data_IF_821321904939
#
_entry.id   IF_821321904939
#
_cell.length_a   1.000
_cell.length_b   1.000
_cell.length_c   1.000
_cell.angle_alpha   90.00
_cell.angle_beta   90.00
_cell.angle_gamma   90.00
#
_symmetry.space_group_name_H-M   'P 1'
#
loop_
_entity.id
_entity.type
_entity.pdbx_description
1 polymer ?
#
# COMPACT_ATOMS: atom_id res chain seq x y z
N UNK A 1 21.49 -2.80 -18.40
CA UNK A 1 22.31 -1.58 -17.56
C UNK A 1 22.51 -2.65 -16.08
N UNK A 2 21.97 -3.19 -15.49
CA UNK A 2 22.21 -3.54 -14.18
C UNK A 2 23.75 -4.68 -14.14
N UNK A 3 23.96 -5.12 -15.22
CA UNK A 3 25.39 -6.13 -15.47
C UNK A 3 26.50 -4.70 -15.33
N UNK A 4 26.41 -3.59 -15.63
CA UNK A 4 27.36 -2.36 -15.23
C UNK A 4 27.64 -2.08 -13.83
N UNK A 5 26.06 -2.19 -13.22
CA UNK A 5 25.62 -1.52 -11.62
C UNK A 5 26.27 -2.78 -10.93
N UNK A 6 26.28 -3.96 -11.22
CA UNK A 6 26.56 -4.94 -10.79
C UNK A 6 28.31 -5.08 -10.42
N UNK A 7 28.81 -4.26 -11.50
CA UNK A 7 30.44 -4.57 -11.39
C UNK A 7 31.14 -3.72 -10.22
N UNK A 8 29.72 -2.36 -9.75
CA UNK A 8 30.84 -1.64 -8.32
C UNK A 8 31.04 -2.60 -7.60
N UNK A 9 31.80 -2.52 -6.46
CA UNK A 9 32.51 -2.99 -5.81
C UNK A 9 31.38 -2.89 -4.16
N UNK A 10 30.47 -2.20 -3.93
CA UNK A 10 29.65 -1.55 -2.98
C UNK A 10 28.24 -1.37 -3.78
N UNK A 11 27.40 -1.85 -2.75
CA UNK A 11 25.92 -1.32 -2.36
C UNK A 11 26.09 0.23 -2.88
N UNK A 12 26.53 0.97 -1.58
CA UNK A 12 26.77 2.29 -1.88
C UNK A 12 26.90 2.86 -3.41
N UNK A 13 28.18 2.63 -3.73
CA UNK A 13 28.06 3.21 -4.87
C UNK A 13 27.29 2.48 -6.51
N UNK A 14 26.84 1.74 -6.36
CA UNK A 14 25.44 0.85 -6.87
C UNK A 14 24.09 2.13 -7.07
N UNK A 15 24.19 2.20 -5.61
CA UNK A 15 22.72 3.11 -4.94
C UNK A 15 23.15 4.59 -5.70
N UNK A 16 24.61 5.03 -5.23
CA UNK A 16 24.97 6.65 -6.02
C UNK A 16 24.63 6.77 -7.35
N UNK A 17 25.42 5.87 -7.76
CA UNK A 17 25.19 5.49 -9.53
C UNK A 17 23.86 5.90 -10.25
N UNK A 18 22.82 4.82 -9.49
CA UNK A 18 21.57 4.88 -9.96
C UNK A 18 20.94 6.49 -9.75
N UNK A 19 21.08 6.79 -8.10
CA UNK A 19 20.34 8.16 -7.92
C UNK A 19 20.73 9.08 -8.84
N UNK A 20 22.19 9.36 -9.27
CA UNK A 20 22.58 10.16 -10.03
C UNK A 20 22.08 10.52 -11.14
N UNK A 21 21.14 9.59 -11.44
CA UNK A 21 20.58 9.18 -12.89
C UNK A 21 18.93 9.06 -12.87
N UNK A 22 18.69 9.48 -11.83
CA UNK A 22 17.24 8.79 -11.55
C UNK A 22 16.56 7.57 -12.03
N UNK A 23 17.37 6.87 -11.96
CA UNK A 23 16.85 5.60 -12.31
C UNK A 23 16.41 4.52 -11.41
N UNK A 24 15.17 5.00 -10.91
CA UNK A 24 14.24 4.34 -10.10
C UNK A 24 13.73 3.01 -10.01
N UNK A 25 13.48 2.68 -11.40
CA UNK A 25 13.23 0.94 -11.73
C UNK A 25 14.40 0.07 -10.96
N UNK A 26 15.62 1.16 -11.80
CA UNK A 26 17.00 -0.59 -11.16
C UNK A 26 17.41 -0.07 -10.23
N UNK A 27 17.27 1.50 -9.27
CA UNK A 27 16.67 0.97 -7.49
C UNK A 27 16.37 0.71 -7.08
N UNK A 28 15.23 0.07 -7.25
CA UNK A 28 13.97 -0.78 -6.90
C UNK A 28 14.56 -1.92 -7.28
N UNK A 29 14.53 -2.99 -8.31
CA UNK A 29 14.91 -3.61 -8.64
C UNK A 29 16.71 -4.45 -8.04
N UNK A 30 17.88 -3.39 -7.81
CA UNK A 30 18.62 -3.86 -6.74
C UNK A 30 18.50 -3.92 -5.25
N UNK A 31 17.08 -2.88 -4.26
CA UNK A 31 17.06 -3.26 -3.59
C UNK A 31 16.13 -4.68 -3.20
N UNK A 32 15.64 -5.12 -3.98
CA UNK A 32 14.68 -6.38 -4.22
C UNK A 32 15.49 -7.31 -4.08
N UNK A 33 16.56 -7.49 -5.20
CA UNK A 33 17.77 -8.04 -5.01
C UNK A 33 18.56 -8.78 -3.61
N UNK A 34 18.60 -7.56 -2.83
CA UNK A 34 19.53 -7.48 -1.40
C UNK A 34 18.28 -7.79 -0.28
N UNK A 35 17.31 -7.76 -0.98
CA UNK A 35 16.47 -8.07 0.24
C UNK A 35 16.32 -6.58 1.11
N UNK A 36 16.17 -5.73 0.37
CA UNK A 36 16.44 -3.67 1.52
C UNK A 36 15.33 -3.71 1.17
N UNK A 37 14.25 -4.05 2.12
CA UNK A 37 12.37 -3.59 1.75
C UNK A 37 12.32 -2.44 1.97
N UNK A 38 12.55 -2.09 2.98
CA UNK A 38 12.96 -0.42 3.67
C UNK A 38 13.15 0.27 2.13
N UNK A 39 14.40 0.15 1.93
CA UNK A 39 14.74 1.19 0.80
C UNK A 39 13.52 1.12 -0.28
N UNK A 40 13.32 -0.26 -0.48
CA UNK A 40 12.66 -0.82 -1.70
C UNK A 40 10.94 0.10 -1.69
N UNK A 41 10.57 0.37 -0.18
CA UNK A 41 9.40 0.90 0.22
C UNK A 41 9.74 2.32 -0.03
N UNK A 42 10.46 3.23 0.18
CA UNK A 42 10.72 4.56 -0.07
C UNK A 42 11.10 4.52 -1.43
N UNK A 43 11.33 3.81 -2.56
CA UNK A 43 11.44 4.02 -3.58
C UNK A 43 10.54 3.96 -4.28
N UNK A 44 9.38 3.33 -3.84
CA UNK A 44 8.08 2.88 -4.11
C UNK A 44 7.15 4.27 -4.39
N UNK A 45 7.47 4.70 -2.69
CA UNK A 45 6.69 6.17 -2.45
C UNK A 45 7.04 7.11 -3.53
N UNK A 46 8.50 7.45 -3.55
CA UNK A 46 9.23 8.19 -4.44
C UNK A 46 8.48 8.40 -5.98
N UNK A 47 7.45 7.07 -6.37
CA UNK A 47 7.03 6.57 -7.66
C UNK A 47 5.89 7.27 -7.37
N UNK A 48 4.73 7.46 -6.63
CA UNK A 48 3.67 7.27 -6.09
C UNK A 48 3.05 6.30 -6.29
N UNK A 49 3.76 4.80 -6.26
CA UNK A 49 2.78 3.39 -5.91
C UNK A 49 2.84 2.96 -4.63
N UNK A 50 1.52 3.30 -3.84
CA UNK A 50 1.14 3.23 -2.41
C UNK A 50 0.94 1.84 -2.25
N UNK A 51 0.37 1.05 -3.12
CA UNK A 51 0.30 -0.23 -3.03
C UNK A 51 1.51 -1.31 -3.19
N UNK A 52 2.30 -0.31 -4.12
CA UNK A 52 3.77 -1.61 -4.14
C UNK A 52 3.94 -1.20 -2.67
N UNK A 53 4.28 -0.25 -2.41
CA UNK A 53 5.26 0.42 -0.93
C UNK A 53 4.56 -0.24 -0.21
N UNK A 54 2.78 -0.81 0.28
CA UNK A 54 2.60 -0.98 1.18
C UNK A 54 3.06 -2.40 1.20
N UNK A 55 3.18 -3.11 -0.09
CA UNK A 55 3.84 -4.31 0.06
C UNK A 55 5.22 -4.65 0.72
N UNK A 56 5.98 -3.39 0.48
CA UNK A 56 7.55 -3.21 0.89
C UNK A 56 7.50 -3.51 2.34
N UNK A 57 6.58 -2.54 2.99
CA UNK A 57 6.33 -2.35 4.20
C UNK A 57 5.92 -3.53 4.81
N UNK A 58 5.36 -4.43 4.62
CA UNK A 58 4.74 -5.64 4.97
C UNK A 58 5.99 -7.00 4.92
N UNK A 59 6.74 -6.86 3.91
CA UNK A 59 7.63 -7.33 3.97
C UNK A 59 9.03 -7.07 4.74
N UNK A 60 8.95 -6.32 5.03
CA UNK A 60 10.04 -5.20 5.95
C UNK A 60 9.89 -5.14 7.50
N UNK A 61 7.92 -5.83 7.86
CA UNK A 61 7.55 -5.86 9.03
C UNK A 61 6.64 -4.71 9.74
N UNK A 62 6.84 -3.83 8.93
CA UNK A 62 5.90 -2.49 8.91
C UNK A 62 4.57 -2.89 8.72
N UNK A 63 4.01 -3.61 9.88
CA UNK A 63 2.81 -4.14 9.42
C UNK A 63 1.64 -3.30 9.48
N UNK A 64 1.62 -1.87 10.40
CA UNK A 64 1.03 -1.12 10.61
C UNK A 64 0.89 -0.23 9.69
N UNK A 65 1.81 0.21 9.26
CA UNK A 65 1.86 1.04 7.88
C UNK A 65 1.38 0.53 6.93
N UNK A 66 1.68 -0.53 6.36
CA UNK A 66 1.59 -1.36 5.25
C UNK A 66 -0.17 -1.31 5.56
N UNK A 67 -0.81 -1.82 6.73
CA UNK A 67 -2.12 -1.81 6.62
C UNK A 67 -2.87 -0.66 6.47
N UNK A 68 -2.40 0.49 6.87
CA UNK A 68 -3.06 1.85 6.96
C UNK A 68 -3.01 2.38 5.32
N UNK A 69 -1.76 2.23 4.86
CA UNK A 69 -1.82 2.73 3.38
C UNK A 69 -2.30 1.50 2.29
N UNK A 70 -2.97 0.91 2.45
CA UNK A 70 -3.98 -0.08 1.98
C UNK A 70 -5.37 0.89 2.21
N UNK A 71 -5.55 0.67 3.52
CA UNK A 71 -6.87 1.19 3.89
C UNK A 71 -7.28 2.97 3.29
N UNK A 72 -6.07 3.57 3.11
CA UNK A 72 -6.32 5.23 2.56
C UNK A 72 -6.06 4.98 1.11
N UNK A 73 -5.26 4.32 0.73
CA UNK A 73 -6.09 3.64 -1.13
C UNK A 73 -7.44 3.20 -1.45
N UNK A 74 -7.29 2.58 -0.70
CA UNK A 74 -8.94 2.05 -0.34
C UNK A 74 -9.83 3.56 -0.53
N UNK A 75 -10.20 3.70 0.57
CA UNK A 75 -10.71 5.19 0.88
C UNK A 75 -10.68 6.35 -0.22
N UNK A 76 -9.63 6.66 -0.49
CA UNK A 76 -9.11 7.51 -1.41
C UNK A 76 -9.77 7.18 -2.54
N UNK A 77 -9.77 6.01 -3.44
CA UNK A 77 -10.17 5.74 -4.91
C UNK A 77 -11.63 5.33 -4.25
N UNK A 78 -12.20 5.33 -3.49
CA UNK A 78 -13.92 4.82 -2.97
C UNK A 78 -14.65 6.53 -3.09
N UNK A 79 -13.91 7.07 -2.23
CA UNK A 79 -14.48 8.94 -1.85
C UNK A 79 -14.16 9.86 -3.72
N UNK A 80 -12.78 9.74 -4.02
CA UNK A 80 -13.06 10.74 -5.02
C UNK A 80 -12.63 10.35 -6.36
N UNK A 81 -12.59 8.95 -7.16
CA UNK A 81 -12.82 8.42 -8.29
C UNK A 81 -13.06 9.53 -9.03
N UNK A 82 -13.10 10.09 -10.60
CA UNK A 82 -13.45 10.60 -11.55
C UNK A 82 -14.40 11.39 -11.68
N UNK A 83 -14.79 12.68 -10.61
CA UNK A 83 -15.42 13.50 -11.36
C UNK A 83 -16.82 12.97 -10.04
N UNK A 84 -17.21 12.49 -9.09
CA UNK A 84 -17.67 11.79 -8.45
C UNK A 84 -17.82 13.24 -7.48
N UNK A 85 -19.26 12.95 -6.28
CA UNK A 85 -19.65 13.25 -5.25
C UNK A 85 -19.09 11.93 -4.41
N UNK A 86 -18.28 12.49 -2.87
CA UNK A 86 -17.60 11.35 -2.70
C UNK A 86 -18.76 10.77 -1.70
N UNK A 87 -20.03 10.44 -1.74
CA UNK A 87 -21.04 9.42 -1.72
C UNK A 87 -21.88 9.00 -2.82
N UNK A 88 -22.06 8.00 -2.54
CA UNK A 88 -21.69 6.53 -2.04
C UNK A 88 -20.72 6.45 -1.88
N UNK A 89 -19.79 5.62 -1.20
CA UNK A 89 -18.62 4.40 -1.08
C UNK A 89 -18.82 3.63 -2.97
N UNK A 90 -17.72 3.83 -3.57
CA UNK A 90 -18.30 3.26 -4.68
C UNK A 90 -17.04 2.29 -4.64
N UNK A 91 -17.97 0.67 -5.21
CA UNK A 91 -17.07 -0.49 -5.46
C UNK A 91 -16.09 -0.74 -6.08
N UNK A 92 -14.88 -1.17 -6.69
CA UNK A 92 -13.97 -1.33 -7.72
C UNK A 92 -13.53 -2.86 -7.55
N UNK A 93 -13.00 -2.62 -8.84
CA UNK A 93 -12.25 -4.61 -8.99
C UNK A 93 -11.42 -5.25 -8.16
N UNK A 94 -10.97 -4.35 -6.95
CA UNK A 94 -9.75 -5.25 -6.39
C UNK A 94 -9.75 -4.78 -4.85
N UNK A 95 -11.29 -4.19 -4.63
CA UNK A 95 -11.15 -3.61 -3.18
C UNK A 95 -10.91 -4.85 -2.11
N UNK A 96 -12.15 -5.13 -2.31
CA UNK A 96 -12.39 -6.91 -1.68
C UNK A 96 -10.55 -7.04 -0.96
N UNK A 97 -10.03 -7.59 -1.82
CA UNK A 97 -8.86 -8.48 -2.33
C UNK A 97 -7.75 -7.15 -1.06
N UNK A 98 -7.61 -5.90 -1.62
CA UNK A 98 -7.25 -4.84 -0.92
C UNK A 98 -7.52 -4.77 0.78
N UNK A 99 -8.92 -4.88 1.26
CA UNK A 99 -9.17 -4.98 1.90
C UNK A 99 -8.79 -6.06 3.14
N UNK A 100 -8.79 -7.39 2.37
CA UNK A 100 -8.26 -8.61 2.93
C UNK A 100 -7.22 -8.56 3.33
N UNK A 101 -5.91 -7.81 2.07
CA UNK A 101 -4.72 -7.66 2.57
C UNK A 101 -4.55 -6.63 3.37
N UNK A 102 -5.16 -5.95 4.30
CA UNK A 102 -5.26 -4.82 5.13
C UNK A 102 -4.85 -5.36 6.54
N UNK A 103 -5.96 -6.29 6.72
CA UNK A 103 -6.45 -6.80 7.50
C UNK A 103 -5.27 -8.07 7.77
N UNK A 104 -5.43 -8.81 7.00
CA UNK A 104 -3.81 -9.88 6.94
C UNK A 104 -2.21 -9.09 7.41
N UNK A 105 -2.04 -7.96 6.88
CA UNK A 105 -1.03 -7.30 7.83
C UNK A 105 -1.27 -7.08 9.54
N UNK A 106 -2.64 -6.72 9.77
CA UNK A 106 -3.11 -6.18 11.00
C UNK A 106 -3.16 -7.09 11.90
N UNK A 107 -2.73 -8.56 11.34
CA UNK A 107 -3.29 -9.63 12.51
C UNK A 107 -1.64 -9.65 13.31
N UNK A 108 -0.43 -9.46 12.29
CA UNK A 108 0.71 -9.08 13.55
C UNK A 108 1.02 -7.91 14.16
N UNK A 109 -0.19 -6.96 14.79
CA UNK A 109 0.31 -5.98 15.20
C UNK A 109 -0.69 -6.11 16.63
N UNK A 110 -0.96 -5.20 17.48
CA UNK A 110 -1.78 -5.39 18.47
C UNK A 110 -2.98 -5.48 18.30
N UNK A 111 -3.69 -6.47 19.28
CA UNK A 111 -5.64 -6.35 18.65
C UNK A 111 -6.10 -5.29 18.84
N UNK A 112 -5.94 -4.63 19.26
CA UNK A 112 -6.95 -2.81 19.04
C UNK A 112 -6.48 -2.65 17.61
N UNK A 113 -5.37 -2.55 17.33
CA UNK A 113 -5.03 -1.90 15.77
C UNK A 113 -6.06 -3.28 14.75
N UNK A 114 -5.86 -4.28 14.89
CA UNK A 114 -6.45 -5.13 14.20
C UNK A 114 -8.39 -5.39 14.86
N UNK A 115 -9.06 -4.67 15.59
CA UNK A 115 -10.02 -4.66 15.51
C UNK A 115 -10.46 -2.88 15.06
N UNK A 116 -9.74 -2.40 15.52
CA UNK A 116 -9.67 -0.56 14.10
C UNK A 116 -10.01 -1.03 12.66
N UNK A 117 -9.02 -2.26 12.46
CA UNK A 117 -8.93 -2.20 10.97
C UNK A 117 -10.16 -3.16 10.73
N UNK A 118 -10.40 -4.11 11.25
CA UNK A 118 -11.49 -4.57 10.82
C UNK A 118 -13.07 -3.54 10.94
N UNK A 119 -13.21 -2.96 11.62
CA UNK A 119 -14.30 -2.00 12.05
C UNK A 119 -14.07 -0.94 10.60
N UNK A 120 -13.06 -0.44 10.25
CA UNK A 120 -12.64 0.27 8.79
C UNK A 120 -12.72 -0.40 7.67
N UNK A 121 -12.38 -1.88 7.45
CA UNK A 121 -12.89 -2.77 6.12
C UNK A 121 -14.48 -3.18 6.29
N UNK A 122 -15.20 -3.15 7.32
CA UNK A 122 -16.25 -3.51 7.35
C UNK A 122 -17.35 -2.03 6.92
N UNK A 123 -16.31 -0.94 7.38
CA UNK A 123 -16.89 0.69 6.74
C UNK A 123 -17.11 0.72 5.27
N UNK A 124 -16.09 0.47 4.80
CA UNK A 124 -15.41 0.57 3.38
C UNK A 124 -16.33 -0.40 2.32
N UNK A 125 -16.29 -1.54 2.92
CA UNK A 125 -16.80 -3.06 2.48
C UNK A 125 -18.53 -2.49 1.97
N UNK A 126 -19.01 -1.50 2.64
CA UNK A 126 -20.57 -1.02 2.39
C UNK A 126 -21.25 -2.06 2.06
N UNK A 127 -20.91 -2.92 2.61
CA UNK A 127 -21.92 -3.92 2.81
C UNK A 127 -23.07 -3.13 3.21
N UNK A 128 -24.24 -2.90 2.41
CA UNK A 128 -25.54 -1.79 2.68
C UNK A 128 -26.01 -2.41 4.24
N UNK A 129 -25.64 -1.46 4.97
CA UNK A 129 -26.32 -1.21 6.28
C UNK A 129 -27.70 -0.78 5.10
N UNK A 130 -28.75 -1.56 5.93
CA UNK A 130 -29.88 -0.73 5.07
C UNK A 130 -30.39 0.53 6.28
N UNK A 131 -29.96 1.39 5.70
CA UNK A 131 -30.28 2.55 6.83
C UNK A 131 -31.60 2.74 5.62
N UNK A 132 -31.54 2.63 4.80
CA UNK A 132 -32.97 2.66 3.76
C UNK A 132 -34.25 1.72 4.40
N UNK A 133 -34.18 0.67 5.55
CA UNK A 133 -35.08 0.53 6.51
C UNK A 133 -35.54 1.05 7.21
N UNK A 134 -35.42 2.41 7.74
CA UNK A 134 -35.73 2.98 8.71
C UNK A 134 -36.97 4.06 8.27
N UNK A 135 -37.12 3.66 7.37
CA UNK A 135 -38.79 4.25 7.11
C UNK A 135 -39.56 4.01 8.58
N UNK A 136 -39.72 4.75 9.63
CA UNK A 136 -40.29 4.64 10.61
C UNK A 136 -41.96 4.58 9.87
N UNK A 137 -43.03 3.85 9.47
CA UNK A 137 -44.65 3.90 9.30
C UNK A 137 -44.91 4.21 10.95
#
# INVERSE_FOLDING_TARGET
MMNFVKAFHSIILMRNFLKKLALLDELLLLEIEFGNYLEAAEIAMMKGDILLEADFLGKAGKFREASLHILFYVLANSLWSYGRKGWPIQQFSQKEELLSKAKSFAKNETKSFYELVCTEVDILLNEQSNLALTKIS
#
